data_IF_831254824263
#
_entry.id   IF_831254824263
#
_cell.length_a   1.000
_cell.length_b   1.000
_cell.length_c   1.000
_cell.angle_alpha   90.00
_cell.angle_beta   90.00
_cell.angle_gamma   90.00
#
_symmetry.space_group_name_H-M   'P 1'
#
loop_
_entity.id
_entity.type
_entity.pdbx_description
1 polymer ?
#
# COMPACT_ATOMS: atom_id res chain seq x y z
N UNK A 1 -22.71 10.19 3.05
CA UNK A 1 -22.08 8.72 3.12
C UNK A 1 -22.69 8.37 1.55
N UNK A 2 -21.26 7.67 0.77
CA UNK A 2 -21.38 7.38 -0.42
C UNK A 2 -22.35 5.78 0.06
N UNK A 3 -23.15 5.67 -1.21
CA UNK A 3 -23.60 4.24 -1.34
C UNK A 3 -22.70 3.49 -1.92
N UNK A 4 -22.70 1.84 -1.56
CA UNK A 4 -22.13 1.11 -1.75
C UNK A 4 -21.27 0.59 -3.61
N UNK A 5 -22.39 1.27 -4.05
CA UNK A 5 -22.13 1.67 -5.51
C UNK A 5 -21.38 2.80 -6.03
N UNK A 6 -21.43 4.02 -5.56
CA UNK A 6 -20.51 5.09 -5.56
C UNK A 6 -19.53 4.85 -5.16
N UNK A 7 -19.28 3.98 -4.05
CA UNK A 7 -17.66 3.45 -3.35
C UNK A 7 -16.74 2.40 -4.76
N UNK A 8 -17.72 1.65 -5.11
CA UNK A 8 -17.02 1.19 -6.32
C UNK A 8 -16.51 1.61 -7.49
N UNK A 9 -17.55 2.71 -7.94
CA UNK A 9 -17.40 3.34 -9.05
C UNK A 9 -15.94 4.37 -8.82
N UNK A 10 -15.61 4.97 -7.11
CA UNK A 10 -15.15 5.91 -7.06
C UNK A 10 -13.49 4.93 -6.95
N UNK A 11 -14.04 3.91 -6.14
CA UNK A 11 -12.44 2.91 -6.50
C UNK A 11 -12.15 2.31 -8.08
N UNK A 12 -12.91 2.05 -8.63
CA UNK A 12 -12.67 1.80 -9.75
C UNK A 12 -12.29 2.69 -11.09
N UNK A 13 -12.50 3.80 -10.41
CA UNK A 13 -11.86 5.07 -11.14
C UNK A 13 -10.53 5.18 -10.52
N UNK A 14 -10.07 5.49 -9.51
CA UNK A 14 -8.26 5.64 -9.29
C UNK A 14 -7.62 4.35 -9.81
N UNK A 15 -8.39 2.95 -9.68
CA UNK A 15 -7.51 2.13 -10.19
C UNK A 15 -7.33 1.95 -11.78
N UNK A 16 -8.22 2.49 -11.93
CA UNK A 16 -8.37 2.71 -13.86
C UNK A 16 -7.34 4.31 -14.08
N UNK A 17 -6.98 4.71 -13.41
CA UNK A 17 -6.03 5.79 -13.61
C UNK A 17 -4.71 5.69 -13.41
N UNK A 18 -4.42 4.22 -12.16
CA UNK A 18 -2.92 3.57 -12.61
C UNK A 18 -3.16 2.96 -13.47
N UNK A 19 -4.05 2.69 -13.71
CA UNK A 19 -3.77 1.10 -14.83
C UNK A 19 -3.22 2.15 -15.98
N UNK A 20 -4.05 2.93 -16.97
CA UNK A 20 -4.23 3.73 -17.73
C UNK A 20 -2.86 4.34 -17.97
N UNK A 21 -1.93 4.63 -16.38
CA UNK A 21 -0.96 5.81 -16.34
C UNK A 21 0.14 5.01 -15.96
N UNK A 22 0.20 3.42 -16.02
CA UNK A 22 0.92 2.46 -15.63
C UNK A 22 2.53 2.72 -15.72
N UNK A 23 3.01 3.07 -17.01
CA UNK A 23 4.01 3.48 -17.49
C UNK A 23 4.76 4.56 -17.10
N UNK A 24 4.11 5.98 -17.22
CA UNK A 24 4.48 6.68 -17.18
C UNK A 24 5.00 7.24 -15.18
N UNK A 25 3.70 5.93 -14.39
CA UNK A 25 4.43 6.00 -12.73
C UNK A 25 5.36 5.45 -12.72
N UNK A 26 5.58 4.46 -13.39
CA UNK A 26 6.75 3.50 -12.99
C UNK A 26 7.94 4.15 -13.25
N UNK A 27 8.23 4.77 -14.33
CA UNK A 27 9.20 5.96 -14.87
C UNK A 27 9.33 6.69 -13.73
N UNK A 28 8.28 7.60 -13.40
CA UNK A 28 8.43 9.02 -12.52
C UNK A 28 9.04 9.06 -10.87
N UNK A 29 8.65 7.27 -10.21
CA UNK A 29 8.53 6.90 -9.21
C UNK A 29 9.73 6.29 -9.01
N UNK A 30 10.70 5.17 -9.71
CA UNK A 30 11.64 4.64 -10.01
C UNK A 30 12.44 4.85 -8.85
N UNK A 31 13.07 6.63 -9.28
CA UNK A 31 13.83 7.21 -8.20
C UNK A 31 13.95 7.93 -7.29
N UNK A 32 12.71 7.89 -6.56
CA UNK A 32 11.99 8.54 -5.82
C UNK A 32 13.11 8.02 -4.36
N UNK A 33 13.62 8.94 -3.94
CA UNK A 33 14.38 8.66 -2.38
C UNK A 33 13.60 8.40 -1.45
N UNK A 34 12.62 7.33 -0.87
CA UNK A 34 12.32 7.39 0.21
C UNK A 34 13.06 6.57 1.50
N UNK A 35 14.06 6.62 1.32
CA UNK A 35 15.32 6.05 2.23
C UNK A 35 14.67 6.23 3.99
N UNK A 36 14.72 8.16 3.93
CA UNK A 36 14.21 7.99 5.32
C UNK A 36 12.89 7.54 5.95
N UNK A 37 12.14 7.24 4.90
CA UNK A 37 10.55 6.71 5.68
C UNK A 37 11.08 5.14 5.98
N UNK A 38 11.86 4.46 5.09
CA UNK A 38 12.33 2.92 5.62
C UNK A 38 13.13 3.06 6.69
N UNK A 39 13.80 3.83 7.22
CA UNK A 39 14.79 3.97 8.19
C UNK A 39 14.03 3.86 9.21
N UNK A 40 13.12 4.97 9.29
CA UNK A 40 12.31 5.58 10.45
C UNK A 40 11.56 4.59 10.77
N UNK A 41 10.76 3.78 9.62
CA UNK A 41 9.96 2.83 9.62
C UNK A 41 10.71 1.36 10.71
N UNK A 42 11.60 1.29 9.63
CA UNK A 42 12.37 -0.33 10.49
C UNK A 42 13.28 -0.44 11.94
N UNK A 43 13.40 1.01 12.18
CA UNK A 43 13.90 1.38 13.69
C UNK A 43 13.02 0.80 14.40
N UNK A 44 12.16 1.02 13.96
CA UNK A 44 10.68 0.66 15.18
C UNK A 44 10.19 -0.35 15.56
N UNK A 45 10.11 -1.03 14.54
CA UNK A 45 10.21 -2.85 14.15
C UNK A 45 11.01 -3.92 15.57
N UNK A 46 10.48 -3.81 16.36
CA UNK A 46 11.32 -4.44 18.16
C UNK A 46 11.60 -5.82 17.53
N UNK A 47 10.45 -6.66 17.01
CA UNK A 47 11.03 -8.36 16.75
C UNK A 47 12.41 -8.38 15.99
N UNK A 48 12.73 -9.45 15.97
CA UNK A 48 14.13 -10.45 15.45
C UNK A 48 13.83 -10.49 13.66
N UNK A 49 15.00 -9.97 12.73
CA UNK A 49 14.44 -9.91 11.23
C UNK A 49 14.55 -11.63 11.37
N UNK A 50 14.27 -12.19 10.20
CA UNK A 50 13.71 -11.35 8.82
C UNK A 50 11.95 -10.90 9.42
N UNK A 51 11.94 -9.77 9.36
CA UNK A 51 10.09 -9.39 9.38
C UNK A 51 9.69 -9.88 8.17
N UNK A 52 8.20 -9.97 8.24
CA UNK A 52 7.06 -10.16 7.38
C UNK A 52 6.64 -8.50 7.58
N UNK A 53 6.53 -8.10 6.37
CA UNK A 53 5.93 -6.89 5.91
C UNK A 53 4.96 -6.93 4.93
N UNK A 54 4.05 -5.92 4.92
CA UNK A 54 2.66 -5.59 3.64
C UNK A 54 3.16 -4.29 3.44
N UNK A 55 3.59 -4.52 1.83
CA UNK A 55 3.96 -2.99 1.20
C UNK A 55 2.15 -2.65 1.19
N UNK A 56 1.37 -1.85 1.66
CA UNK A 56 -0.13 -1.62 1.00
C UNK A 56 -0.14 -0.63 0.45
N UNK A 57 -0.61 -1.27 -1.07
CA UNK A 57 -0.31 -0.58 -2.15
C UNK A 57 1.02 -0.34 -2.90
N UNK A 58 1.79 -1.23 -2.67
CA UNK A 58 2.93 -1.65 -3.33
C UNK A 58 3.50 -1.53 -5.00
N UNK A 59 2.04 -0.76 -6.02
CA UNK A 59 2.42 -0.12 -7.12
C UNK A 59 3.63 -1.68 -7.71
N UNK A 60 4.29 -0.78 -9.09
CA UNK A 60 5.14 -1.78 -9.79
C UNK A 60 5.65 -2.46 -8.51
N UNK A 61 6.39 -2.46 -7.75
CA UNK A 61 7.13 -3.40 -6.46
C UNK A 61 8.10 -2.51 -6.04
N UNK A 62 8.71 -1.53 -6.04
CA UNK A 62 9.67 -0.36 -5.41
C UNK A 62 10.19 -0.62 -4.13
N UNK A 63 9.13 -1.05 -3.34
CA UNK A 63 9.44 -0.90 -1.81
C UNK A 63 9.51 -2.70 -1.35
N UNK A 64 8.86 -2.87 -2.30
CA UNK A 64 9.02 -4.41 -1.80
C UNK A 64 10.33 -5.14 -2.24
N UNK A 65 11.01 -4.36 -3.23
CA UNK A 65 12.45 -4.91 -4.35
C UNK A 65 13.32 -4.03 -2.80
N UNK A 66 12.93 -3.04 -2.13
CA UNK A 66 13.95 -2.27 -1.03
C UNK A 66 14.34 -3.68 -0.15
N UNK A 67 12.21 -4.06 0.46
CA UNK A 67 12.54 -4.54 1.76
C UNK A 67 13.04 -6.32 1.71
N UNK A 68 12.98 -6.56 0.30
CA UNK A 68 13.37 -8.00 0.40
C UNK A 68 15.15 -8.35 -0.04
N UNK A 69 15.57 -6.82 -0.77
CA UNK A 69 16.83 -6.69 -0.36
C UNK A 69 17.97 -6.80 0.98
N UNK A 70 16.90 -6.26 1.89
CA UNK A 70 17.69 -6.51 3.02
C UNK A 70 17.09 -7.90 4.09
N UNK A 71 16.71 -8.62 2.93
CA UNK A 71 16.39 -10.22 3.57
C UNK A 71 15.35 -9.99 4.48
N UNK A 72 14.24 -9.64 4.00
CA UNK A 72 13.20 -9.49 4.85
C UNK A 72 11.93 -9.94 3.92
N UNK A 73 10.84 -10.50 4.26
CA UNK A 73 9.88 -10.83 3.86
C UNK A 73 8.58 -10.18 3.50
N UNK A 74 9.01 -9.34 2.58
CA UNK A 74 7.73 -8.40 2.03
C UNK A 74 6.59 -8.88 1.15
N UNK A 75 5.29 -8.91 1.31
CA UNK A 75 4.17 -9.08 0.62
C UNK A 75 3.77 -7.95 0.36
N UNK A 76 2.72 -7.47 -0.85
CA UNK A 76 2.22 -6.57 -1.35
C UNK A 76 0.43 -6.68 -1.48
N UNK A 77 0.10 -5.70 -1.82
CA UNK A 77 -1.06 -5.61 -1.63
C UNK A 77 -1.58 -4.26 -2.74
N UNK A 78 -2.42 -4.95 -4.09
CA UNK A 78 -2.17 -3.48 -4.89
C UNK A 78 -3.59 -3.88 -5.98
N UNK A 79 -4.16 -2.62 -6.32
CA UNK A 79 -5.20 -2.75 -7.01
C UNK A 79 -5.65 -2.64 -8.64
N UNK A 80 -4.31 -2.82 -8.99
CA UNK A 80 -3.81 -2.69 -10.32
C UNK A 80 -3.12 -3.68 -10.64
N UNK A 81 -3.92 -4.44 -11.99
CA UNK A 81 -3.47 -5.25 -12.28
C UNK A 81 -2.56 -5.32 -13.03
N UNK A 82 -2.11 -4.60 -13.57
CA UNK A 82 -0.82 -4.22 -14.03
C UNK A 82 0.22 -4.18 -13.08
N UNK A 83 0.21 -3.73 -12.14
CA UNK A 83 1.42 -3.50 -11.57
C UNK A 83 1.65 -4.87 -10.61
N UNK A 84 0.09 -5.70 -10.57
CA UNK A 84 0.43 -6.76 -9.93
C UNK A 84 1.19 -7.61 -10.62
N UNK A 85 1.41 -7.91 -11.61
CA UNK A 85 1.81 -8.50 -12.90
C UNK A 85 3.40 -8.09 -13.00
N UNK A 86 3.64 -6.82 -12.49
CA UNK A 86 5.08 -6.04 -12.61
C UNK A 86 5.79 -6.65 -12.01
N UNK A 87 5.10 -6.16 -10.75
CA UNK A 87 5.87 -6.72 -8.89
C UNK A 87 6.35 -8.40 -8.81
N UNK A 88 5.06 -8.89 -9.12
CA UNK A 88 5.04 -10.83 -9.39
C UNK A 88 6.29 -10.75 -10.03
N UNK A 89 6.54 -10.69 -11.47
CA UNK A 89 7.20 -10.89 -12.61
C UNK A 89 8.83 -10.35 -12.22
N UNK A 90 9.05 -8.83 -11.63
CA UNK A 90 10.31 -8.13 -11.55
C UNK A 90 10.69 -8.62 -10.27
N UNK A 91 10.82 -9.44 -8.90
CA UNK A 91 10.63 -8.57 -8.02
C UNK A 91 10.57 -10.57 -7.26
N UNK A 92 9.74 -11.26 -7.87
CA UNK A 92 8.90 -12.70 -6.83
C UNK A 92 8.84 -12.56 -5.91
N UNK A 93 7.77 -11.38 -5.65
CA UNK A 93 7.41 -11.60 -4.14
C UNK A 93 6.03 -11.72 -4.48
N UNK A 94 5.21 -12.14 -3.33
CA UNK A 94 3.54 -12.44 -3.17
C UNK A 94 3.19 -10.90 -3.00
N UNK A 95 2.36 -10.87 -4.02
CA UNK A 95 1.40 -9.50 -4.74
C UNK A 95 -0.20 -10.09 -4.43
N UNK A 96 -1.00 -9.43 -3.78
CA UNK A 96 -2.67 -10.21 -3.63
C UNK A 96 -2.99 -9.12 -4.35
N UNK A 97 -3.79 -9.15 -5.61
CA UNK A 97 -4.70 -8.06 -6.17
C UNK A 97 -5.97 -7.88 -6.00
N UNK A 98 -5.76 -6.95 -4.75
CA UNK A 98 -6.88 -6.60 -3.75
C UNK A 98 -7.03 -5.49 -3.68
N UNK A 99 -8.16 -4.54 -3.75
CA UNK A 99 -8.30 -2.97 -3.75
C UNK A 99 -8.60 -2.30 -1.77
N UNK A 100 -8.90 -1.50 -1.93
CA UNK A 100 -8.58 -1.40 0.11
C UNK A 100 -9.78 -1.17 0.22
N UNK A 101 -11.08 -1.24 -0.48
CA UNK A 101 -12.27 -1.23 0.14
C UNK A 101 -12.76 -2.31 0.35
N UNK A 102 -12.30 -3.85 -0.13
CA UNK A 102 -12.41 -4.80 0.17
C UNK A 102 -11.37 -6.44 0.31
N UNK A 103 -10.65 -5.35 1.42
CA UNK A 103 -9.40 -6.39 2.25
C UNK A 103 -10.27 -8.09 2.55
N UNK A 104 -9.13 -8.30 2.43
CA UNK A 104 -9.32 -10.05 3.30
C UNK A 104 -7.51 -10.00 3.70
N UNK A 105 -7.04 -10.03 4.58
CA UNK A 105 -6.13 -9.83 5.08
C UNK A 105 -5.86 -11.28 6.29
N UNK A 106 -4.80 -11.69 6.57
CA UNK A 106 -4.88 -13.30 7.38
C UNK A 106 -4.89 -11.94 9.23
N UNK A 107 -5.20 -12.79 9.96
CA UNK A 107 -4.70 -11.59 11.45
C UNK A 107 -3.79 -12.22 11.66
N UNK A 108 -2.95 -11.39 12.84
CA UNK A 108 -1.38 -11.65 13.55
C UNK A 108 -0.34 -11.71 12.54
N UNK A 109 -0.52 -11.37 11.26
CA UNK A 109 0.55 -12.34 10.33
C UNK A 109 2.10 -11.11 10.21
N UNK A 110 1.48 -9.85 10.35
CA UNK A 110 2.79 -8.69 9.60
C UNK A 110 3.48 -8.40 11.05
N UNK A 111 4.52 -8.25 11.01
CA UNK A 111 5.92 -7.41 12.16
C UNK A 111 5.46 -5.83 11.76
N UNK A 112 5.01 -5.53 10.05
CA UNK A 112 4.97 -4.52 9.84
C UNK A 112 4.24 -3.80 8.73
N UNK A 113 3.34 -2.57 8.59
CA UNK A 113 2.53 -2.03 7.54
C UNK A 113 3.46 -1.57 6.97
N UNK A 114 4.19 -1.23 5.68
CA UNK A 114 4.08 0.28 4.86
C UNK A 114 2.91 0.88 3.98
N UNK A 115 2.46 1.83 4.59
CA UNK A 115 1.47 2.57 3.34
C UNK A 115 2.08 3.41 3.13
N UNK A 116 3.11 4.09 2.13
CA UNK A 116 3.67 4.73 1.93
C UNK A 116 2.50 6.12 0.50
N UNK A 117 2.31 6.90 0.84
CA UNK A 117 1.45 7.33 -0.14
C UNK A 117 0.05 6.95 -0.18
N UNK A 118 -0.74 5.89 0.65
CA UNK A 118 -1.89 5.30 -0.16
C UNK A 118 -2.87 5.22 0.34
N UNK A 119 -2.79 5.94 1.56
CA UNK A 119 -4.05 5.47 2.31
C UNK A 119 -5.12 7.01 2.03
N UNK A 120 -4.72 8.42 1.71
CA UNK A 120 -5.50 9.09 0.78
C UNK A 120 -5.94 8.64 -0.32
N UNK A 121 -6.24 7.92 -0.83
CA UNK A 121 -6.86 6.82 -1.81
C UNK A 121 -8.20 6.31 -1.02
N UNK A 122 -8.39 6.24 -0.35
CA UNK A 122 -9.19 5.45 0.59
C UNK A 122 -10.29 6.37 1.17
N UNK A 123 -11.60 6.32 0.79
CA UNK A 123 -12.35 7.29 0.78
C UNK A 123 -12.48 7.47 2.17
N UNK A 124 -12.92 8.88 3.32
CA UNK A 124 -12.80 9.40 4.35
C UNK A 124 -14.16 8.01 4.97
N UNK A 125 -15.42 7.69 4.42
CA UNK A 125 -16.11 6.93 5.49
C UNK A 125 -15.49 5.45 5.51
N UNK A 126 -14.43 5.33 4.80
CA UNK A 126 -13.92 3.51 4.66
C UNK A 126 -12.64 3.49 5.35
N UNK A 127 -11.72 4.78 5.85
CA UNK A 127 -10.28 5.33 6.29
C UNK A 127 -10.67 3.84 7.65
N UNK A 128 -11.71 4.10 8.52
CA UNK A 128 -11.28 3.56 10.09
C UNK A 128 -12.20 1.81 9.68
N UNK A 129 -12.50 1.53 9.23
CA UNK A 129 -12.59 0.28 8.52
C UNK A 129 -11.26 -0.52 8.23
N UNK A 130 -10.95 0.03 7.08
CA UNK A 130 -9.02 -0.53 6.84
C UNK A 130 -8.48 0.08 7.61
N UNK A 131 -8.55 1.11 8.59
CA UNK A 131 -7.52 1.02 9.83
C UNK A 131 -7.59 -0.49 10.91
N UNK A 132 -8.98 -0.35 10.92
CA UNK A 132 -8.97 -1.49 12.01
C UNK A 132 -8.62 -3.12 11.56
N UNK A 133 -8.86 -3.19 10.18
CA UNK A 133 -8.58 -4.42 9.34
C UNK A 133 -6.70 -4.42 9.44
N UNK A 134 -6.32 -3.14 8.77
CA UNK A 134 -4.63 -3.00 8.78
C UNK A 134 -4.22 -3.24 10.70
N UNK A 135 -4.57 -3.09 11.69
CA UNK A 135 -4.23 -3.44 13.24
C UNK A 135 -4.59 -4.69 13.05
N UNK A 136 -5.52 -5.61 12.66
CA UNK A 136 -6.15 -6.88 12.99
C UNK A 136 -4.94 -7.92 12.53
N UNK A 137 -4.31 -7.32 11.09
CA UNK A 137 -3.60 -8.12 10.46
C UNK A 137 -1.87 -8.34 11.20
N UNK A 138 -1.99 -6.88 11.68
CA UNK A 138 -0.72 -6.60 12.62
C UNK A 138 -0.30 -7.75 13.73
N UNK A 139 0.67 -8.41 14.14
CA UNK A 139 1.24 -8.99 15.23
C UNK A 139 1.17 -8.27 16.31
N UNK A 140 1.40 -8.81 17.67
CA UNK A 140 1.57 -7.89 18.79
C UNK A 140 2.71 -7.02 18.88
N UNK A 141 2.74 -6.14 18.97
CA UNK A 141 3.67 -5.21 18.67
C UNK A 141 4.38 -4.10 17.49
N UNK A 142 3.18 -4.79 16.47
CA UNK A 142 3.55 -4.71 14.83
C UNK A 142 3.54 -2.90 14.79
N UNK A 143 4.10 -2.70 13.39
CA UNK A 143 4.24 -0.87 13.32
C UNK A 143 3.69 -1.15 12.15
N UNK A 144 2.63 -0.23 12.24
CA UNK A 144 2.28 1.12 10.70
C UNK A 144 3.05 1.79 10.35
N UNK A 145 3.50 2.18 9.66
CA UNK A 145 4.34 3.64 8.77
C UNK A 145 2.84 3.81 7.52
N UNK A 146 2.56 5.29 7.71
CA UNK A 146 2.02 5.78 6.79
C UNK A 146 2.63 7.03 6.64
N UNK A 147 2.58 7.55 4.97
CA UNK A 147 2.22 8.98 4.54
C UNK A 147 1.49 9.38 4.07
N UNK A 148 1.29 10.61 3.52
CA UNK A 148 0.81 10.76 2.83
C UNK A 148 0.65 12.60 2.52
N UNK A 149 0.32 13.12 1.15
CA UNK A 149 0.54 14.30 1.04
C UNK A 149 -0.38 15.32 1.75
N UNK A 150 0.53 16.18 2.24
CA UNK A 150 -0.01 17.66 2.78
C UNK A 150 -1.23 17.88 1.80
N UNK A 151 -2.40 17.95 2.50
CA UNK A 151 -3.38 18.60 2.10
C UNK A 151 -4.33 19.58 3.27
N UNK A 152 -5.52 20.21 2.34
CA UNK A 152 -6.19 21.28 3.41
C UNK A 152 -7.46 20.44 3.60
N UNK A 153 -7.41 19.37 4.02
CA UNK A 153 -8.44 18.49 4.93
C UNK A 153 -9.70 18.04 4.14
N UNK A 154 -9.53 18.40 2.59
CA UNK A 154 -10.57 18.18 2.06
C UNK A 154 -10.78 17.06 1.00
N UNK A 155 -11.90 16.32 0.58
CA UNK A 155 -11.92 15.38 0.38
C UNK A 155 -12.16 15.35 -1.26
N UNK A 156 -11.82 15.10 -2.02
CA UNK A 156 -12.41 15.28 -3.33
C UNK A 156 -11.23 14.91 -4.66
N UNK A 157 -11.38 14.88 -5.73
CA UNK A 157 -10.38 14.05 -6.55
C UNK A 157 -9.42 14.68 -7.07
N UNK A 158 -7.74 14.75 -7.33
CA UNK A 158 -7.06 15.29 -7.57
C UNK A 158 -6.50 14.84 -9.16
N UNK A 159 -7.10 15.29 -10.34
CA UNK A 159 -7.01 15.22 -11.61
C UNK A 159 -8.30 14.55 -11.91
N UNK A 160 -7.83 13.60 -12.13
CA UNK A 160 -8.78 12.33 -13.23
C UNK A 160 -8.64 10.97 -11.29
N UNK A 161 -7.58 11.24 -10.70
CA UNK A 161 -7.63 10.31 -9.23
C UNK A 161 -8.36 10.87 -7.95
#
# INVERSE_FOLDING_TARGET
>A
MLSPRELQELTRRTIGHYEFNSENYQIGTVDHDVSQNYMAWLDSIEPEIPFKILDFGCGPGRDLRYFKSLGHIPTGIEGSETFVKVARTSIGCDVHHMNFINLDLPQFEYDGIFANATLFHIPRQEINRVMIELHETLKERGVLFCSNQRGNNQEGFSGER
#
